data_IF_856305181152
#
_entry.id   IF_856305181152
#
_cell.length_a   1.000
_cell.length_b   1.000
_cell.length_c   1.000
_cell.angle_alpha   90.00
_cell.angle_beta   90.00
_cell.angle_gamma   90.00
#
_symmetry.space_group_name_H-M   'P 1'
#
loop_
_entity.id
_entity.type
_entity.pdbx_description
1 polymer ?
#
# COMPACT_ATOMS: atom_id res chain seq x y z
N UNK A 1 19.62 -12.82 10.40
CA UNK A 1 17.87 -12.23 10.16
C UNK A 1 18.36 -11.33 10.10
N UNK A 2 17.95 -10.56 9.04
CA UNK A 2 17.68 -8.86 9.24
C UNK A 2 16.86 -8.18 9.98
N UNK A 3 17.27 -7.38 10.73
CA UNK A 3 16.82 -6.36 11.23
C UNK A 3 15.64 -5.38 10.64
N UNK A 4 14.88 -6.24 10.15
CA UNK A 4 14.08 -5.07 8.96
C UNK A 4 13.38 -3.66 9.97
N UNK A 5 13.31 -2.32 9.70
CA UNK A 5 12.72 -1.77 10.47
C UNK A 5 11.97 -0.68 9.45
N UNK A 6 10.92 -0.65 10.05
CA UNK A 6 9.75 0.03 9.22
C UNK A 6 9.80 1.56 9.53
N UNK A 7 9.59 2.51 8.53
CA UNK A 7 9.85 3.56 8.75
C UNK A 7 8.86 4.27 9.53
N UNK A 8 9.23 5.16 10.34
CA UNK A 8 8.21 5.84 11.54
C UNK A 8 7.14 6.54 11.56
N UNK A 9 7.35 7.14 10.47
CA UNK A 9 6.39 7.69 9.38
C UNK A 9 5.18 6.80 9.42
N UNK A 10 5.80 5.70 8.38
CA UNK A 10 4.92 4.55 7.80
C UNK A 10 4.41 3.81 9.01
N UNK A 11 4.85 3.59 10.04
CA UNK A 11 4.38 2.80 11.41
C UNK A 11 3.04 4.38 11.55
N UNK A 12 3.51 4.98 11.79
CA UNK A 12 2.25 6.08 12.32
C UNK A 12 0.98 6.18 11.54
N UNK A 13 1.50 6.32 10.32
CA UNK A 13 0.27 6.40 8.97
C UNK A 13 -0.28 5.26 8.55
N UNK A 14 0.02 4.03 8.67
CA UNK A 14 -0.39 3.22 8.17
C UNK A 14 -1.07 1.96 9.22
N UNK A 15 -1.43 0.99 9.02
CA UNK A 15 -1.83 -0.07 9.69
C UNK A 15 -2.14 -1.40 9.08
N UNK A 16 -1.32 -2.50 9.85
CA UNK A 16 -1.05 -3.67 9.43
C UNK A 16 -1.75 -4.32 8.56
N UNK A 17 -1.33 -5.05 7.52
CA UNK A 17 -2.32 -5.90 6.64
C UNK A 17 -1.70 -7.53 6.60
N UNK A 18 -0.36 -7.64 6.63
CA UNK A 18 0.04 -8.61 6.62
C UNK A 18 1.53 -8.75 5.96
N UNK A 19 2.15 -9.80 5.54
CA UNK A 19 3.30 -9.82 5.05
C UNK A 19 3.46 -10.63 3.83
N UNK A 20 3.75 -10.45 2.40
CA UNK A 20 4.10 -11.29 1.49
C UNK A 20 5.34 -11.92 1.17
N UNK A 21 5.99 -12.43 0.39
CA UNK A 21 7.66 -13.17 0.31
C UNK A 21 8.21 -11.96 0.55
N UNK A 22 8.45 -10.87 -0.43
CA UNK A 22 9.14 -9.57 0.39
C UNK A 22 8.68 -8.33 1.16
N UNK A 23 7.55 -8.58 0.47
CA UNK A 23 6.94 -6.71 1.35
C UNK A 23 6.15 -7.04 2.48
N UNK A 24 5.87 -5.98 3.13
CA UNK A 24 4.96 -5.84 4.31
C UNK A 24 3.87 -5.15 3.32
N UNK A 25 2.82 -5.41 4.30
CA UNK A 25 1.16 -4.69 3.24
C UNK A 25 0.68 -4.13 4.20
N UNK A 26 0.64 -2.71 3.66
CA UNK A 26 -0.23 -2.11 4.84
C UNK A 26 -1.21 -1.28 3.82
N UNK A 27 -2.57 -1.30 5.11
CA UNK A 27 -3.61 -0.13 4.86
C UNK A 27 -2.70 1.29 5.28
N UNK A 28 -3.14 2.45 4.25
CA UNK A 28 -2.88 3.58 4.59
C UNK A 28 -4.28 4.27 5.32
N UNK A 29 -4.10 4.75 6.47
CA UNK A 29 -5.25 5.16 7.76
C UNK A 29 -5.66 6.37 7.19
N UNK A 30 -6.15 6.53 5.80
CA UNK A 30 -6.83 7.55 5.35
C UNK A 30 -8.42 6.72 4.81
N UNK A 31 -8.75 6.79 5.25
CA UNK A 31 -10.64 5.90 4.65
C UNK A 31 -11.35 6.58 3.42
N UNK A 32 -10.89 7.76 3.25
CA UNK A 32 -11.00 8.54 1.42
C UNK A 32 -11.06 7.32 0.51
N UNK A 33 -9.80 6.85 0.82
CA UNK A 33 -9.72 5.92 -0.50
C UNK A 33 -9.00 4.50 -0.04
N UNK A 34 -9.63 3.29 -0.89
CA UNK A 34 -8.93 2.08 -0.38
C UNK A 34 -7.71 1.84 -1.60
N UNK A 35 -6.80 2.47 0.05
CA UNK A 35 -5.06 2.37 -0.61
C UNK A 35 -4.65 1.73 0.53
N UNK A 36 -3.85 0.47 -0.42
CA UNK A 36 -2.21 -0.21 -0.09
C UNK A 36 -0.97 0.33 0.06
N UNK A 37 -0.36 0.00 0.65
CA UNK A 37 1.09 0.19 0.56
C UNK A 37 2.23 -0.86 1.10
N UNK A 38 3.21 -1.14 0.07
CA UNK A 38 3.99 -2.32 -0.09
C UNK A 38 5.36 -1.67 0.27
N UNK A 39 6.18 -1.99 1.25
CA UNK A 39 7.29 -2.05 1.93
C UNK A 39 8.24 -3.16 1.64
N UNK A 40 9.12 -3.46 0.91
CA UNK A 40 9.72 -4.02 0.43
C UNK A 40 11.18 -4.79 1.96
N UNK A 41 11.17 -5.67 2.49
CA UNK A 41 11.52 -6.02 3.56
C UNK A 41 13.18 -6.23 3.24
N UNK A 42 13.82 -5.14 3.18
CA UNK A 42 15.33 -4.95 2.77
C UNK A 42 15.77 -3.63 3.26
N UNK A 43 16.92 -3.64 4.10
CA UNK A 43 17.64 -2.28 4.78
C UNK A 43 17.80 -1.86 3.86
N UNK A 44 17.91 -0.15 3.76
CA UNK A 44 18.84 0.54 3.02
C UNK A 44 18.04 1.23 1.71
N UNK A 45 16.69 0.20 1.56
CA UNK A 45 16.19 0.93 -0.03
C UNK A 45 15.64 2.23 0.00
N UNK A 46 15.73 2.59 -1.32
CA UNK A 46 15.12 4.01 -1.58
C UNK A 46 14.72 3.82 -2.51
N UNK A 47 15.31 3.37 -3.43
CA UNK A 47 14.49 3.17 -4.86
C UNK A 47 14.45 1.87 -5.52
N UNK A 48 13.54 1.74 -6.45
CA UNK A 48 12.91 0.33 -7.25
C UNK A 48 14.34 -0.43 -7.62
N UNK A 49 15.65 0.53 -8.63
CA UNK A 49 16.90 0.34 -9.31
C UNK A 49 17.64 -0.70 -7.83
N UNK A 50 17.55 -0.07 -6.42
CA UNK A 50 18.11 -0.58 -5.57
C UNK A 50 18.00 -2.27 -5.04
N UNK A 51 16.97 -2.46 -5.45
CA UNK A 51 16.45 -4.41 -5.50
C UNK A 51 17.57 -4.88 -6.55
N UNK A 52 17.95 -6.02 -5.74
CA UNK A 52 18.49 -7.30 -6.32
C UNK A 52 17.55 -7.51 -7.32
N UNK A 53 18.02 -7.97 -8.84
CA UNK A 53 17.04 -8.22 -9.91
C UNK A 53 15.70 -9.55 -9.71
N UNK A 54 16.04 -10.62 -8.84
CA UNK A 54 15.21 -11.58 -7.94
C UNK A 54 14.40 -10.52 -6.93
N UNK A 55 14.28 -9.89 -6.45
CA UNK A 55 13.71 -9.24 -5.43
C UNK A 55 12.66 -7.99 -6.31
N UNK A 56 13.03 -6.88 -7.22
CA UNK A 56 13.07 -6.39 -8.17
C UNK A 56 11.22 -6.83 -8.70
N UNK A 57 11.59 -8.25 -9.21
CA UNK A 57 10.90 -9.28 -10.04
C UNK A 57 9.97 -9.51 -9.05
N UNK A 58 10.08 -10.13 -7.94
CA UNK A 58 9.22 -10.49 -6.64
C UNK A 58 8.15 -9.00 -6.24
N UNK A 59 9.04 -7.83 -6.06
CA UNK A 59 8.16 -6.80 -5.93
C UNK A 59 7.12 -6.62 -7.00
N UNK A 60 7.57 -6.62 -8.59
CA UNK A 60 6.39 -6.55 -9.22
C UNK A 60 5.19 -7.94 -9.08
N UNK A 61 5.59 -9.00 -8.93
CA UNK A 61 4.64 -9.88 -8.45
C UNK A 61 3.64 -9.67 -7.62
N UNK A 62 3.97 -8.97 -6.71
CA UNK A 62 3.61 -9.22 -5.55
C UNK A 62 2.46 -7.22 -5.55
N UNK A 63 2.88 -6.28 -6.05
CA UNK A 63 2.42 -5.09 -6.61
C UNK A 63 1.10 -6.12 -7.87
N UNK A 64 1.24 -6.68 -8.62
CA UNK A 64 0.41 -6.99 -9.79
C UNK A 64 -1.06 -8.05 -8.79
N UNK A 65 -0.45 -9.04 -7.94
CA UNK A 65 -1.19 -9.76 -6.72
C UNK A 65 -1.96 -9.10 -6.03
N UNK A 66 -1.48 -7.84 -5.58
CA UNK A 66 -2.41 -6.95 -4.78
C UNK A 66 -3.65 -5.67 -5.62
N UNK A 67 -2.77 -5.25 -6.75
CA UNK A 67 -3.58 -4.50 -7.88
C UNK A 67 -5.05 -5.48 -8.43
N UNK A 68 -4.82 -6.68 -8.53
CA UNK A 68 -5.70 -7.65 -8.72
C UNK A 68 -7.06 -8.34 -7.47
N UNK A 69 -6.16 -8.04 -6.43
CA UNK A 69 -7.13 -8.14 -5.25
C UNK A 69 -7.83 -7.07 -4.80
N UNK A 70 -7.29 -5.58 -4.80
CA UNK A 70 -8.08 -4.08 -5.09
C UNK A 70 -9.03 -3.69 -6.40
N UNK A 71 -8.57 -4.57 -7.55
CA UNK A 71 -9.53 -4.56 -8.30
C UNK A 71 -10.98 -5.51 -7.92
N UNK A 72 -10.77 -6.77 -7.60
CA UNK A 72 -12.39 -7.35 -7.50
C UNK A 72 -12.72 -7.25 -6.51
N UNK A 73 -12.26 -6.57 -5.11
CA UNK A 73 -12.68 -5.90 -4.07
C UNK A 73 -13.34 -4.92 -4.09
N UNK A 74 -13.10 -3.81 -4.96
CA UNK A 74 -13.45 -2.48 -4.79
C UNK A 74 -14.21 -2.13 -6.66
N UNK A 75 -13.71 -2.99 -7.34
CA UNK A 75 -14.14 -2.49 -8.62
C UNK A 75 -14.21 -0.97 -8.88
N UNK A 76 -12.68 -0.85 -8.90
CA UNK A 76 -12.52 0.77 -9.06
C UNK A 76 -12.27 1.29 -10.53
N UNK A 77 -12.80 2.45 -11.20
CA UNK A 77 -12.63 3.03 -12.16
C UNK A 77 -11.47 2.71 -12.87
N UNK A 78 -10.48 3.17 -11.99
CA UNK A 78 -9.43 2.96 -12.38
C UNK A 78 -8.00 2.53 -10.89
N UNK A 79 -6.65 2.31 -11.19
CA UNK A 79 -5.82 2.05 -10.30
C UNK A 79 -5.08 2.94 -10.48
N UNK A 80 -4.34 3.96 -9.34
CA UNK A 80 -2.95 4.38 -9.18
C UNK A 80 -2.35 3.56 -8.69
N UNK A 81 -0.97 3.28 -9.15
CA UNK A 81 0.29 2.60 -8.66
C UNK A 81 1.68 3.71 -8.40
N UNK A 82 2.37 4.24 -7.44
CA UNK A 82 3.37 4.44 -7.63
C UNK A 82 4.52 4.46 -6.54
N UNK A 83 6.09 4.46 -6.56
CA UNK A 83 6.79 4.46 -5.96
C UNK A 83 7.27 6.55 -5.90
N UNK A 84 6.87 6.99 -5.30
CA UNK A 84 7.40 8.23 -4.77
C UNK A 84 8.69 8.61 -3.67
N UNK A 85 8.07 8.62 -2.62
CA UNK A 85 9.38 8.33 -1.84
C UNK A 85 9.93 10.03 -0.90
N UNK A 86 9.60 11.15 -2.01
CA UNK A 86 10.05 12.82 -1.70
C UNK A 86 9.82 12.83 -0.17
N UNK A 87 9.35 12.06 0.64
CA UNK A 87 9.30 12.54 2.28
C UNK A 87 9.61 11.81 3.01
N UNK A 88 9.17 10.29 2.56
CA UNK A 88 10.16 9.12 3.27
C UNK A 88 10.93 8.00 2.52
N UNK A 89 11.98 8.36 2.84
CA UNK A 89 13.29 7.96 2.05
C UNK A 89 13.22 6.12 1.45
N UNK A 90 12.19 5.54 2.74
CA UNK A 90 12.10 4.21 2.76
C UNK A 90 11.50 3.52 1.59
N UNK A 91 12.12 3.26 0.67
CA UNK A 91 11.34 2.17 -0.29
C UNK A 91 9.74 2.05 -0.32
N UNK A 92 8.87 2.75 -0.60
CA UNK A 92 7.36 1.95 -0.27
C UNK A 92 6.83 1.81 -1.66
N UNK A 93 5.40 1.30 -2.13
CA UNK A 93 5.30 1.10 -3.62
C UNK A 93 3.55 1.32 -3.00
N UNK A 94 2.69 2.54 -3.56
CA UNK A 94 1.47 3.02 -3.20
C UNK A 94 0.68 2.30 -4.25
N UNK A 95 -0.28 1.37 -3.94
CA UNK A 95 -1.25 0.88 -4.71
C UNK A 95 -3.07 1.43 -3.98
N UNK A 96 -3.81 2.07 -5.22
CA UNK A 96 -4.47 2.90 -4.62
C UNK A 96 -5.74 3.24 -5.64
N UNK A 97 -7.11 2.06 -5.20
CA UNK A 97 -8.25 2.21 -5.40
C UNK A 97 -9.16 4.02 -6.11
N UNK A 98 -9.62 3.80 -7.59
CA UNK A 98 -9.83 5.30 -7.46
C UNK A 98 -11.30 5.55 -8.38
N UNK A 99 -11.92 6.46 -8.30
CA UNK A 99 -13.21 6.57 -8.57
C UNK A 99 -13.37 7.63 -8.93
N UNK A 100 -14.38 7.97 -10.30
CA UNK A 100 -14.94 9.46 -11.05
C UNK A 100 -15.29 10.27 -9.79
N UNK A 101 -15.66 9.75 -8.64
CA UNK A 101 -16.59 10.41 -7.55
C UNK A 101 -15.85 10.11 -6.32
N UNK A 102 -14.33 9.86 -6.31
CA UNK A 102 -13.47 10.40 -4.76
C UNK A 102 -13.12 11.66 -4.79
N UNK A 103 -13.01 11.54 -3.55
CA UNK A 103 -12.26 13.33 -2.89
C UNK A 103 -11.34 13.35 -3.97
N UNK A 104 -10.68 13.24 -4.78
CA UNK A 104 -9.31 13.53 -5.43
C UNK A 104 -9.48 13.64 -6.50
N UNK A 105 -10.75 12.98 -7.23
CA UNK A 105 -10.80 12.79 -9.20
C UNK A 105 -10.89 13.99 -9.49
N UNK A 106 -10.16 14.19 -10.50
CA UNK A 106 -9.22 13.00 -11.27
C UNK A 106 -7.74 13.42 -11.09
N UNK A 107 -7.26 14.09 -9.90
CA UNK A 107 -6.14 14.80 -9.28
C UNK A 107 -5.33 13.08 -8.60
N UNK A 108 -4.12 13.58 -8.71
CA UNK A 108 -3.25 12.94 -7.81
C UNK A 108 -4.11 12.85 -6.21
N UNK A 109 -3.79 11.77 -5.29
CA UNK A 109 -4.75 11.72 -4.17
C UNK A 109 -3.37 12.48 -2.93
N UNK A 110 -2.10 12.32 -3.46
CA UNK A 110 -1.26 12.97 -2.39
C UNK A 110 -1.37 14.61 -1.99
N UNK A 111 -1.54 15.33 -0.98
CA UNK A 111 -1.97 16.36 -1.07
C UNK A 111 -3.06 17.29 -1.41
N UNK A 112 -3.85 16.43 -1.67
CA UNK A 112 -5.34 17.05 -1.78
C UNK A 112 -6.40 16.87 -0.32
N UNK A 113 -6.77 18.04 -0.20
CA UNK A 113 -7.68 17.40 1.00
C UNK A 113 -7.16 17.16 2.45
N UNK A 114 -7.98 16.70 3.52
CA UNK A 114 -7.60 16.35 4.53
C UNK A 114 -7.72 14.65 4.83
N UNK A 115 -6.93 14.13 5.35
CA UNK A 115 -6.80 12.80 5.77
C UNK A 115 -7.99 12.18 6.59
N UNK A 116 -9.15 11.24 6.59
CA UNK A 116 -9.95 11.14 7.66
C UNK A 116 -9.25 9.54 8.10
N UNK A 117 -9.54 9.69 9.00
CA UNK A 117 -9.18 8.09 9.62
C UNK A 117 -10.53 6.89 9.29
N UNK A 118 -9.98 5.92 9.67
CA UNK A 118 -10.67 4.98 9.67
C UNK A 118 -11.56 5.01 10.75
N UNK A 119 -12.57 4.84 11.46
CA UNK A 119 -13.33 4.16 12.46
C UNK A 119 -12.85 2.79 12.86
N UNK A 120 -12.60 2.23 14.19
CA UNK A 120 -11.69 1.13 14.48
C UNK A 120 -12.70 -0.28 13.86
N UNK A 121 -13.77 -0.10 14.08
CA UNK A 121 -14.70 -1.58 12.97
C UNK A 121 -14.72 -1.38 11.61
N UNK A 122 -14.48 -0.45 10.92
CA UNK A 122 -14.23 0.37 9.67
C UNK A 122 -12.94 -0.34 9.28
N UNK A 123 -11.90 0.08 10.15
CA UNK A 123 -10.23 -0.42 9.75
C UNK A 123 -10.09 -1.91 9.64
N UNK A 124 -10.77 -2.47 10.92
CA UNK A 124 -10.85 -3.83 10.74
C UNK A 124 -11.35 -5.01 9.58
N UNK A 125 -12.61 -4.21 9.41
CA UNK A 125 -13.25 -4.70 8.18
C UNK A 125 -12.52 -5.08 7.14
N UNK A 126 -12.05 -3.83 6.78
CA UNK A 126 -11.06 -3.48 5.93
C UNK A 126 -9.91 -3.94 5.44
N UNK A 127 -9.59 -4.28 7.09
CA UNK A 127 -8.07 -5.35 6.88
C UNK A 127 -8.35 -6.46 6.47
N UNK A 128 -9.37 -6.96 7.42
CA UNK A 128 -9.94 -8.31 6.87
C UNK A 128 -10.23 -8.68 5.63
N UNK A 129 -10.95 -7.83 4.99
CA UNK A 129 -11.47 -8.39 3.77
C UNK A 129 -10.33 -8.37 3.05
N UNK A 130 -8.84 -6.83 3.08
CA UNK A 130 -7.49 -7.63 2.39
C UNK A 130 -6.89 -9.11 2.88
N UNK A 131 -6.63 -9.06 4.03
CA UNK A 131 -6.13 -10.41 4.10
C UNK A 131 -6.80 -11.44 3.85
N UNK A 132 -8.44 -11.33 3.82
CA UNK A 132 -8.43 -12.85 2.61
C UNK A 132 -8.31 -12.96 1.15
N UNK A 133 -8.48 -11.83 0.84
CA UNK A 133 -8.41 -11.79 -1.08
C UNK A 133 -6.85 -12.10 -1.59
N UNK A 134 -5.92 -11.65 -0.11
CA UNK A 134 -4.03 -11.47 -0.69
C UNK A 134 -3.96 -13.35 0.04
N UNK A 135 -4.77 -14.26 0.59
CA UNK A 135 -5.39 -14.97 0.95
C UNK A 135 -4.21 -15.77 2.29
N UNK A 136 -4.11 -14.36 3.28
CA UNK A 136 -3.59 -14.80 5.06
C UNK A 136 -4.72 -15.37 5.77
N UNK A 137 -6.01 -15.31 5.15
CA UNK A 137 -6.97 -16.12 6.27
C UNK A 137 -7.75 -16.82 5.10
#
# INVERSE_FOLDING_TARGET
>A
MSDFTLDSRLEADTLPVGELQLSRVLLMNDARFPWVILVPRRDGLREIIDLEPKDRATLYREMESVSEAMQRLFKPTKLNVAALGNQVAQLHVHIIARFDHDAAWPKPVWGVGTRELYAPDAAHTRITALSRALGYL
#
